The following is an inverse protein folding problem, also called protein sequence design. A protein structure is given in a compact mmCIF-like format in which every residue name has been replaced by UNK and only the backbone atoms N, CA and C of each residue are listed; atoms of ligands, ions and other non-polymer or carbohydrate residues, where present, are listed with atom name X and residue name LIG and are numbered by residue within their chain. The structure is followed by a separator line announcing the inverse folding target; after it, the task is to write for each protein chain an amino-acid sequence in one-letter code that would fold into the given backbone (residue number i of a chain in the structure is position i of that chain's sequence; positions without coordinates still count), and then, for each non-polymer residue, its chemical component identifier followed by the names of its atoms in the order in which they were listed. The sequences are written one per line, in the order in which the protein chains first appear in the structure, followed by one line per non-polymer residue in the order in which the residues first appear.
data_IF_907795382586
#
_entry.id   IF_907795382586
#
_cell.length_a   1.000
_cell.length_b   1.000
_cell.length_c   1.000
_cell.angle_alpha   90.00
_cell.angle_beta   90.00
_cell.angle_gamma   90.00
#
_symmetry.space_group_name_H-M   'P 1'
#
loop_
_entity.id
_entity.type
_entity.pdbx_description
1 polymer ?
#
# COMPACT_ATOMS: atom_id res chain seq x y z
N UNK A 1 -17.72 4.77 -29.73
CA UNK A 1 -16.66 5.27 -29.36
C UNK A 1 -16.66 4.91 -28.00
N UNK A 2 -15.39 4.95 -27.05
CA UNK A 2 -15.68 4.11 -25.71
C UNK A 2 -15.87 5.75 -24.86
N UNK A 3 -16.16 5.15 -23.86
CA UNK A 3 -16.10 6.29 -22.87
C UNK A 3 -15.16 6.86 -22.43
N UNK A 4 -14.90 8.17 -21.83
CA UNK A 4 -13.40 9.00 -21.75
C UNK A 4 -12.68 8.31 -20.48
N UNK A 5 -13.83 7.33 -19.69
CA UNK A 5 -12.77 6.89 -18.21
C UNK A 5 -12.18 5.35 -19.07
N UNK A 6 -12.55 5.05 -20.13
CA UNK A 6 -11.87 3.38 -21.03
C UNK A 6 -10.41 4.07 -21.25
N UNK A 7 -9.96 5.55 -21.42
CA UNK A 7 -9.25 6.17 -22.24
C UNK A 7 -7.90 7.23 -20.96
N UNK A 8 -8.91 6.77 -19.62
CA UNK A 8 -8.22 7.54 -18.52
C UNK A 8 -6.90 7.37 -18.03
N UNK A 9 -5.74 8.04 -18.48
CA UNK A 9 -4.44 7.64 -18.30
C UNK A 9 -3.74 8.62 -16.92
N UNK A 10 -3.36 7.72 -16.24
CA UNK A 10 -2.62 8.18 -14.74
C UNK A 10 -1.30 8.22 -14.56
N UNK A 11 -0.82 9.28 -14.09
CA UNK A 11 0.66 9.00 -14.19
C UNK A 11 1.29 8.15 -13.34
N UNK A 12 2.49 7.16 -14.75
CA UNK A 12 3.00 6.36 -13.89
C UNK A 12 3.70 6.51 -11.85
N UNK A 13 4.08 7.54 -11.75
CA UNK A 13 4.38 7.55 -10.18
C UNK A 13 3.21 7.84 -9.26
N UNK A 14 1.79 7.94 -9.92
CA UNK A 14 0.46 7.85 -8.97
C UNK A 14 0.34 6.68 -9.01
N UNK A 15 0.16 5.65 -10.25
CA UNK A 15 -0.04 3.89 -9.95
C UNK A 15 0.92 3.42 -9.45
N UNK A 16 2.46 3.93 -9.34
CA UNK A 16 3.06 3.19 -8.07
C UNK A 16 3.04 3.53 -6.88
N UNK A 17 2.73 4.48 -6.80
CA UNK A 17 2.84 5.12 -5.29
C UNK A 17 1.51 4.22 -4.50
N UNK A 18 0.31 3.93 -5.38
CA UNK A 18 -0.92 3.48 -4.92
C UNK A 18 -0.37 2.13 -5.09
N UNK A 19 0.05 1.65 -5.61
CA UNK A 19 0.60 0.16 -5.69
C UNK A 19 1.25 -0.71 -3.75
N UNK A 20 1.69 0.44 -3.74
CA UNK A 20 2.07 0.46 -2.08
C UNK A 20 1.37 0.28 -1.60
N UNK A 21 0.07 1.18 -1.18
CA UNK A 21 -0.60 0.58 -0.28
C UNK A 21 -1.57 -0.84 -0.15
N UNK A 22 -1.38 -0.98 -1.83
CA UNK A 22 -2.74 -2.50 -2.18
C UNK A 22 -1.41 -3.20 -1.61
N UNK A 23 -0.20 -3.50 -1.96
CA UNK A 23 0.83 -4.66 -1.45
C UNK A 23 0.68 -4.94 0.14
N UNK A 24 0.73 -3.63 0.97
CA UNK A 24 1.40 -3.37 2.21
C UNK A 24 -0.06 -4.35 2.54
N UNK A 25 -1.51 -3.71 2.42
CA UNK A 25 -2.59 -4.98 2.70
C UNK A 25 -2.47 -6.27 2.60
N UNK A 26 -1.86 -6.97 1.54
CA UNK A 26 -1.23 -8.07 1.20
C UNK A 26 -0.16 -8.46 2.10
N UNK A 27 0.66 -8.00 2.20
CA UNK A 27 1.71 -8.09 3.25
C UNK A 27 1.17 -8.37 4.97
N UNK A 28 0.32 -7.35 5.34
CA UNK A 28 -0.03 -7.93 6.14
C UNK A 28 -1.40 -9.23 6.84
N UNK A 29 -1.58 -10.01 5.57
CA UNK A 29 -2.44 -10.80 5.24
C UNK A 29 -1.49 -11.74 5.22
N UNK A 30 -0.68 -11.55 5.10
CA UNK A 30 0.15 -13.29 4.92
C UNK A 30 0.90 -13.20 5.63
N UNK A 31 1.88 -12.08 5.89
CA UNK A 31 3.14 -12.32 6.83
C UNK A 31 2.60 -11.90 8.73
N UNK A 32 1.37 -11.24 8.98
CA UNK A 32 1.12 -11.22 10.07
C UNK A 32 1.03 -9.64 10.59
N UNK A 33 1.03 -9.63 11.89
CA UNK A 33 0.84 -8.43 13.39
C UNK A 33 2.92 -7.85 12.96
N UNK A 34 3.64 -8.62 12.81
CA UNK A 34 5.17 -8.63 12.66
C UNK A 34 5.50 -7.81 11.15
N UNK A 35 4.67 -7.93 10.77
CA UNK A 35 4.99 -6.83 8.99
C UNK A 35 4.07 -5.54 8.69
N UNK A 36 3.79 -5.13 9.98
CA UNK A 36 2.45 -3.94 10.36
C UNK A 36 2.96 -2.74 9.77
N UNK A 37 4.44 -2.64 10.03
CA UNK A 37 4.83 -1.02 10.05
C UNK A 37 5.55 -0.78 8.74
N UNK A 38 5.05 -0.16 8.12
CA UNK A 38 6.42 0.63 6.66
C UNK A 38 7.42 1.30 7.10
N UNK A 39 8.72 1.00 6.89
CA UNK A 39 9.82 1.36 7.43
C UNK A 39 10.00 2.76 6.37
N UNK A 40 9.89 1.98 4.94
CA UNK A 40 10.30 3.12 4.23
C UNK A 40 9.94 3.03 2.72
N UNK A 41 9.26 3.53 1.86
CA UNK A 41 8.71 4.02 0.71
C UNK A 41 9.79 4.47 -0.51
N UNK A 42 9.53 3.89 -1.88
CA UNK A 42 10.80 4.56 -2.72
C UNK A 42 9.74 4.48 -3.87
N UNK A 43 9.52 5.14 -4.62
CA UNK A 43 8.61 5.18 -6.53
C UNK A 43 9.73 5.70 -7.44
N UNK A 44 9.47 5.79 -8.21
CA UNK A 44 10.23 6.36 -9.36
C UNK A 44 9.45 5.37 -11.15
N UNK A 45 9.01 5.97 -11.30
CA UNK A 45 8.59 5.83 -12.83
C UNK A 45 7.32 4.60 -12.35
N UNK A 46 7.55 3.35 -13.22
CA UNK A 46 7.16 2.79 -12.82
C UNK A 46 7.17 1.25 -11.89
N UNK A 47 8.37 1.84 -10.97
CA UNK A 47 9.33 0.69 -9.58
C UNK A 47 9.28 1.59 -8.68
N UNK A 48 8.69 0.77 -7.59
CA UNK A 48 8.56 0.77 -6.34
C UNK A 48 9.34 0.20 -5.48
N UNK A 49 9.48 0.30 -4.36
CA UNK A 49 9.90 -0.40 -3.28
C UNK A 49 8.78 -0.28 -1.61
N UNK A 50 8.45 -1.10 -1.18
CA UNK A 50 7.71 -1.14 0.22
C UNK A 50 9.32 -1.56 1.00
N UNK A 51 9.03 -1.22 2.30
CA UNK A 51 10.07 -1.93 3.56
C UNK A 51 9.01 -1.94 4.37
N UNK A 52 9.26 -2.85 4.66
CA UNK A 52 8.19 -2.77 6.25
C UNK A 52 9.07 -3.83 7.43
N UNK A 53 8.55 -4.06 8.29
CA UNK A 53 9.20 -4.61 9.75
C UNK A 53 8.89 -5.78 9.25
N UNK A 54 9.65 -6.87 9.88
CA UNK A 54 9.54 -8.42 9.00
C UNK A 54 10.49 -9.17 10.41
N UNK A 55 9.55 -9.74 11.30
CA UNK A 55 10.79 -10.58 12.29
C UNK A 55 11.79 -11.65 11.53
N UNK A 56 11.00 -12.66 11.12
CA UNK A 56 11.65 -13.81 10.13
C UNK A 56 10.95 -13.67 8.47
N UNK A 57 12.41 -14.44 7.68
CA UNK A 57 12.69 -14.06 6.26
C UNK A 57 10.97 -14.97 5.92
N UNK A 58 10.81 -14.03 5.05
CA UNK A 58 9.15 -15.05 4.59
C UNK A 58 9.98 -15.67 3.30
N UNK A 59 9.32 -17.53 3.13
CA UNK A 59 9.06 -17.98 2.10
C UNK A 59 8.68 -17.62 1.13
N UNK A 60 9.59 -18.24 -0.02
CA UNK A 60 8.94 -17.92 -1.37
C UNK A 60 7.99 -18.03 -1.88
N UNK A 61 6.99 -19.00 -1.17
CA UNK A 61 5.48 -18.73 -1.39
C UNK A 61 4.91 -18.04 -0.71
N UNK A 62 5.26 -17.56 0.34
CA UNK A 62 4.47 -16.38 0.80
C UNK A 62 4.67 -14.85 0.23
N UNK A 63 5.73 -14.78 -0.62
CA UNK A 63 6.37 -13.60 -1.61
C UNK A 63 5.59 -13.79 -2.77
N UNK A 64 4.92 -15.51 -3.32
CA UNK A 64 3.94 -15.37 -4.50
C UNK A 64 2.90 -15.29 -3.91
N UNK A 65 2.28 -15.52 -2.69
CA UNK A 65 1.19 -15.11 -2.19
C UNK A 65 0.84 -13.65 -2.14
N UNK A 66 1.54 -13.00 -1.68
CA UNK A 66 1.61 -11.45 -1.44
C UNK A 66 1.11 -10.74 -2.85
N UNK A 67 2.27 -11.17 -3.78
CA UNK A 67 2.11 -10.68 -5.40
C UNK A 67 0.59 -11.50 -5.88
N UNK A 68 0.04 -12.25 -5.92
CA UNK A 68 -1.12 -13.01 -6.32
C UNK A 68 -2.39 -12.37 -5.67
N UNK A 69 -2.32 -12.17 -4.50
CA UNK A 69 -3.07 -11.48 -3.25
C UNK A 69 -3.78 -10.16 -3.84
N UNK A 70 -1.90 -9.06 -4.15
CA UNK A 70 -2.18 -7.79 -5.08
C UNK A 70 -3.06 -7.86 -5.90
N UNK A 71 -2.65 -8.48 -6.91
CA UNK A 71 -3.45 -8.10 -7.79
C UNK A 71 -4.34 -8.92 -8.15
N UNK A 72 -4.88 -9.78 -7.13
CA UNK A 72 -6.63 -10.16 -7.07
C UNK A 72 -7.62 -8.93 -6.70
N UNK A 73 -6.29 -8.04 -5.75
CA UNK A 73 -7.53 -6.60 -5.87
C UNK A 73 -7.31 -5.59 -6.50
N UNK A 74 -6.35 -5.76 -7.48
CA UNK A 74 -6.43 -4.61 -8.61
C UNK A 74 -7.76 -5.39 -9.26
N UNK A 75 -7.74 -6.69 -9.71
CA UNK A 75 -9.22 -6.92 -10.04
C UNK A 75 -10.63 -7.08 -9.87
N UNK A 76 -10.40 -6.72 -8.67
CA UNK A 76 -11.67 -6.55 -7.75
C UNK A 76 -12.05 -4.95 -8.01
N UNK A 77 -11.36 -4.01 -8.51
CA UNK A 77 -10.88 -2.95 -8.84
C UNK A 77 -11.94 -2.15 -7.27
N UNK A 78 -10.91 -1.81 -6.23
CA UNK A 78 -11.46 -1.43 -5.14
C UNK A 78 -11.35 -0.32 -4.80
N UNK A 79 -12.15 0.26 -4.36
CA UNK A 79 -12.75 1.91 -3.96
C UNK A 79 -11.57 2.56 -3.11
N UNK A 80 -10.74 3.84 -3.40
CA UNK A 80 -9.79 4.25 -2.90
C UNK A 80 -10.41 5.77 -2.27
N UNK A 81 -10.01 6.03 -0.93
CA UNK A 81 -10.72 7.11 -0.80
C UNK A 81 -9.55 8.11 0.37
N UNK A 82 -9.57 9.26 -0.41
CA UNK A 82 -8.90 10.30 0.71
C UNK A 82 -9.69 11.10 1.41
N UNK A 83 -9.81 11.21 2.88
CA UNK A 83 -9.99 12.02 4.06
C UNK A 83 -9.14 12.26 4.83
N UNK A 84 -9.82 13.42 4.57
CA UNK A 84 -8.79 14.85 5.85
C UNK A 84 -9.66 14.11 7.37
N UNK A 85 -9.23 14.29 8.56
CA UNK A 85 -9.42 14.27 9.69
C UNK A 85 -8.67 14.60 10.87
N UNK A 86 -9.20 15.37 11.52
CA UNK A 86 -8.29 15.62 13.32
C UNK A 86 -7.18 14.42 13.42
N UNK A 87 -6.17 14.29 13.69
CA UNK A 87 -5.33 13.69 14.44
C UNK A 87 -5.75 12.37 15.40
N UNK A 88 -6.81 13.43 16.86
CA UNK A 88 -7.60 12.89 17.34
C UNK A 88 -8.68 11.59 17.35
N UNK A 89 -9.36 12.43 16.11
CA UNK A 89 -10.54 11.72 15.75
C UNK A 89 -9.74 10.34 15.21
N UNK A 90 -8.37 10.70 14.17
CA UNK A 90 -8.30 9.25 13.24
C UNK A 90 -7.75 8.25 14.36
N UNK A 91 -6.72 8.88 15.62
CA UNK A 91 -6.52 7.88 16.07
C UNK A 91 -7.55 6.81 17.02
N UNK A 92 -8.65 7.49 17.42
CA UNK A 92 -9.39 7.15 18.06
C UNK A 92 -10.62 6.42 17.47
N UNK A 93 -10.61 6.52 15.84
CA UNK A 93 -11.24 5.80 15.19
C UNK A 93 -10.23 4.08 14.65
N UNK A 94 -9.14 4.57 14.13
CA UNK A 94 -8.49 3.67 13.46
C UNK A 94 -7.44 2.81 14.84
N UNK A 95 -6.87 3.92 15.55
CA UNK A 95 -5.69 3.44 16.75
C UNK A 95 -4.21 3.89 15.63
N UNK A 96 -3.46 3.28 15.95
CA UNK A 96 -2.25 3.83 15.48
C UNK A 96 -1.73 2.95 14.28
N UNK A 97 -2.47 2.03 13.66
CA UNK A 97 -2.47 1.07 12.66
C UNK A 97 -2.39 2.20 10.94
N UNK A 98 -2.42 3.17 11.53
CA UNK A 98 -2.53 4.75 10.37
C UNK A 98 -1.03 5.13 9.97
N UNK A 99 -0.53 4.97 10.97
CA UNK A 99 0.83 5.18 11.16
C UNK A 99 2.11 4.36 10.53
N UNK A 100 3.08 4.85 9.94
CA UNK A 100 4.66 3.99 9.35
C UNK A 100 5.55 4.05 10.89
N UNK A 101 6.55 2.90 10.57
CA UNK A 101 7.51 2.95 11.90
C UNK A 101 7.54 4.19 12.54
N UNK A 102 7.83 5.54 11.37
CA UNK A 102 8.14 6.78 11.76
C UNK A 102 7.33 7.49 11.69
N UNK A 103 6.26 7.64 13.00
CA UNK A 103 4.88 8.35 13.04
C UNK A 103 5.01 9.99 12.65
N UNK A 104 3.94 10.41 12.09
CA UNK A 104 3.71 12.19 11.56
C UNK A 104 4.45 12.73 13.00
N UNK A 105 4.83 13.75 13.14
CA UNK A 105 5.41 14.39 14.13
C UNK A 105 4.11 14.88 15.13
N UNK A 106 4.32 15.18 16.33
CA UNK A 106 3.51 15.30 17.41
C UNK A 106 2.82 16.39 16.84
N UNK A 107 3.34 17.21 16.38
CA UNK A 107 2.96 19.13 16.09
C UNK A 107 1.69 18.72 14.84
N UNK A 108 1.22 17.43 14.29
CA UNK A 108 0.51 17.96 13.07
C UNK A 108 -0.73 17.28 13.89
N UNK A 109 -1.66 17.82 13.24
CA UNK A 109 -2.97 17.67 14.11
C UNK A 109 -3.88 17.62 13.03
N UNK A 110 -3.86 17.72 12.39
CA UNK A 110 -5.00 16.91 10.62
C UNK A 110 -4.13 15.80 10.41
N UNK A 111 -5.10 15.12 9.49
CA UNK A 111 -3.92 13.60 9.17
C UNK A 111 -5.39 13.93 7.68
N UNK A 112 -4.35 13.23 6.59
CA UNK A 112 -5.22 13.17 5.14
C UNK A 112 -5.12 11.47 5.39
N UNK A 113 -6.11 10.59 5.37
CA UNK A 113 -5.98 9.14 5.20
C UNK A 113 -6.22 8.43 3.94
N UNK A 114 -5.24 7.79 3.58
CA UNK A 114 -5.98 7.05 2.27
C UNK A 114 -6.24 5.54 2.57
N UNK A 115 -7.29 5.43 2.61
CA UNK A 115 -7.94 4.30 2.39
C UNK A 115 -8.31 3.14 1.39
N UNK A 116 -8.12 2.13 1.38
CA UNK A 116 -8.60 1.24 0.03
C UNK A 116 -9.27 0.40 0.77
N UNK A 117 -10.99 0.05 0.17
CA UNK A 117 -11.66 -0.67 0.83
C UNK A 117 -11.53 -1.82 0.07
N UNK A 118 -12.21 -3.15 0.78
CA UNK A 118 -12.18 -4.54 0.63
C UNK A 118 -13.52 -4.43 -0.22
N UNK A 119 -13.98 -5.72 -1.16
CA UNK A 119 -14.69 -5.80 -1.97
C UNK A 119 -16.11 -5.71 -0.65
N UNK A 120 -15.92 -6.41 0.40
CA UNK A 120 -16.84 -6.52 1.20
C UNK A 120 -17.07 -4.96 2.21
N UNK A 121 -16.41 -3.71 1.74
CA UNK A 121 -16.54 -2.96 2.52
C UNK A 121 -16.09 -2.93 3.85
N UNK A 122 -14.91 -3.58 4.11
CA UNK A 122 -13.88 -3.33 5.15
C UNK A 122 -12.75 -2.57 4.61
N UNK A 123 -11.79 -2.11 5.50
CA UNK A 123 -10.50 -1.72 5.13
C UNK A 123 -9.37 -2.62 4.25
N UNK A 124 -9.16 -2.49 3.46
CA UNK A 124 -7.76 -3.38 3.39
C UNK A 124 -6.72 -2.95 3.63
N UNK A 125 -6.52 -1.34 3.11
CA UNK A 125 -5.27 -0.74 3.74
C UNK A 125 -5.93 0.43 4.46
N UNK A 126 -5.31 0.96 5.45
CA UNK A 126 -5.46 2.27 5.86
C UNK A 126 -3.90 3.34 5.94
N UNK A 127 -3.90 4.50 5.66
CA UNK A 127 -2.40 4.99 5.99
C UNK A 127 -2.50 6.42 5.47
N UNK A 128 -2.01 7.35 6.84
CA UNK A 128 -1.89 8.41 6.99
C UNK A 128 -0.55 8.89 5.55
N UNK A 129 -1.31 9.74 4.83
CA UNK A 129 -0.48 9.90 3.39
C UNK A 129 -1.16 11.19 2.47
N UNK A 130 -0.08 12.08 2.20
CA UNK A 130 -0.46 13.16 1.81
C UNK A 130 -0.33 12.83 0.30
N UNK A 131 -0.05 12.30 -0.34
CA UNK A 131 0.04 11.60 -2.06
C UNK A 131 -0.84 11.61 -2.41
N UNK A 132 -0.84 11.78 -3.72
CA UNK A 132 -2.18 11.79 -4.44
C UNK A 132 -2.29 9.94 -5.42
N UNK A 133 -3.44 9.70 -5.01
CA UNK A 133 -3.61 8.18 -5.34
C UNK A 133 -4.93 8.32 -6.21
N UNK A 134 -4.59 6.62 -6.91
CA UNK A 134 -5.84 6.54 -8.20
C UNK A 134 -7.14 6.63 -7.31
N UNK A 135 -8.24 6.85 -8.17
CA UNK A 135 -9.54 6.62 -7.42
C UNK A 135 -9.80 4.93 -7.46
N UNK A 136 -9.19 3.70 -7.86
CA UNK A 136 -9.57 2.67 -7.73
C UNK A 136 -8.45 1.86 -8.13
N UNK A 137 -8.27 0.41 -7.97
CA UNK A 137 -7.22 -0.40 -7.67
C UNK A 137 -6.85 -0.67 -9.69
N UNK A 138 -7.96 -0.84 -10.20
CA UNK A 138 -7.97 -1.15 -11.67
C UNK A 138 -6.71 -0.43 -12.31
N UNK A 139 -7.08 0.40 -12.11
CA UNK A 139 -5.98 1.46 -12.83
C UNK A 139 -4.31 1.45 -12.54
N UNK A 140 -3.95 0.49 -11.58
CA UNK A 140 -2.66 0.78 -11.07
C UNK A 140 -2.00 -0.36 -12.42
N UNK A 141 -2.73 -1.38 -13.17
CA UNK A 141 -2.19 -2.47 -14.01
C UNK A 141 -1.77 -3.30 -12.89
N UNK A 142 -0.79 -4.25 -13.79
CA UNK A 142 -0.30 -5.23 -12.79
C UNK A 142 0.89 -5.23 -12.20
N UNK A 143 0.83 -5.60 -10.98
CA UNK A 143 1.92 -5.63 -9.95
C UNK A 143 2.94 -7.14 -10.31
N UNK A 144 4.34 -6.31 -10.54
CA UNK A 144 5.20 -7.68 -10.46
C UNK A 144 6.24 -7.39 -9.79
N UNK A 145 6.31 -8.19 -8.35
CA UNK A 145 7.55 -8.36 -7.18
C UNK A 145 8.30 -8.38 -8.34
N UNK A 146 9.61 -7.82 -7.72
CA UNK A 146 10.79 -8.40 -7.53
C UNK A 146 11.39 -9.23 -6.58
N UNK A 147 12.51 -9.99 -6.69
CA UNK A 147 13.46 -10.86 -5.53
C UNK A 147 12.77 -9.60 -4.40
N UNK A 148 12.85 -10.05 -3.30
CA UNK A 148 12.73 -9.52 -1.83
C UNK A 148 14.39 -9.03 -1.30
N UNK A 149 14.74 -8.45 -0.23
CA UNK A 149 15.77 -8.21 0.32
C UNK A 149 15.63 -8.24 1.72
N UNK A 150 16.02 -9.85 2.74
CA UNK A 150 15.69 -9.63 4.01
C UNK A 150 16.73 -8.94 4.61
N UNK A 151 16.82 -8.00 5.70
CA UNK A 151 17.48 -7.93 6.54
C UNK A 151 17.26 -8.35 7.82
N UNK A 152 18.35 -8.96 8.35
CA UNK A 152 17.99 -9.89 9.31
C UNK A 152 18.55 -8.94 10.48
N UNK A 153 19.37 -7.99 10.53
CA UNK A 153 20.25 -7.39 11.51
C UNK A 153 19.04 -6.43 11.84
N UNK A 154 17.95 -6.03 10.97
CA UNK A 154 17.44 -4.84 11.41
C UNK A 154 15.86 -4.97 11.52
N UNK A 155 15.50 -6.30 10.74
CA UNK A 155 14.80 -6.91 10.59
C UNK A 155 13.58 -6.50 9.59
N UNK A 156 14.02 -6.12 8.73
CA UNK A 156 13.23 -5.34 7.51
C UNK A 156 13.11 -6.45 6.27
N UNK A 157 12.09 -6.08 5.62
CA UNK A 157 11.77 -6.63 4.25
C UNK A 157 11.55 -5.46 3.45
N UNK A 158 12.88 -6.02 2.60
CA UNK A 158 12.73 -4.64 1.24
C UNK A 158 12.27 -5.71 -0.02
N UNK A 159 10.48 -5.02 -0.44
CA UNK A 159 10.67 -5.87 -1.56
C UNK A 159 9.87 -4.88 -2.35
N UNK A 160 10.73 -5.02 -3.42
CA UNK A 160 10.78 -4.07 -4.89
C UNK A 160 9.48 -4.70 -6.27
N UNK A 161 9.01 -3.57 -6.78
CA UNK A 161 8.03 -4.12 -7.60
C UNK A 161 8.03 -3.56 -8.69
N UNK A 162 7.71 -3.75 -9.76
CA UNK A 162 6.83 -2.90 -10.92
C UNK A 162 5.76 -2.92 -11.20
N UNK A 163 5.12 -1.60 -12.08
CA UNK A 163 3.43 -1.56 -12.45
C UNK A 163 3.30 -2.04 -13.86
N UNK A 164 3.10 -2.92 -14.72
CA UNK A 164 3.36 -2.71 -15.29
C UNK A 164 1.38 -2.41 -16.38
N UNK A 165 1.51 -2.07 -17.48
CA UNK A 165 -0.32 -1.66 -18.09
C UNK A 165 -0.68 -2.55 -18.21
#
# INVERSE_FOLDING_TARGET
MSSGLEYQVFPDEVRTHTALHVIKGAVIRVLGEGSLWTASTYTSGKHGRLTVTCPVKPSNEQIEEIEKLSNKKISEDLRIVSKTMSRAEAEKTYGNIIYDLFPVPPEVKELILVIVYDIDGSIWNINACNKTHLPSTRFIGEIKLEKPRFRASKKLLEIPFNVNP
#
